data_IF_386076939198
#
_entry.id   IF_386076939198
#
_cell.length_a   1.000
_cell.length_b   1.000
_cell.length_c   1.000
_cell.angle_alpha   90.00
_cell.angle_beta   90.00
_cell.angle_gamma   90.00
#
_symmetry.space_group_name_H-M   'P 1'
#
loop_
_entity.id
_entity.type
_entity.pdbx_description
1 polymer ?
#
# COMPACT_ATOMS: atom_id res chain seq x y z
N UNK A 1 -1.45 -11.47 -1.20
CA UNK A 1 -0.14 -11.50 -1.71
C UNK A 1 0.40 -10.68 -0.43
N UNK A 2 2.02 -10.40 -0.24
CA UNK A 2 3.13 -9.59 0.37
C UNK A 2 3.48 -8.53 -0.12
N UNK A 3 3.17 -7.46 0.18
CA UNK A 3 4.24 -6.22 0.04
C UNK A 3 4.86 -6.13 0.71
N UNK A 4 6.07 -5.82 0.63
CA UNK A 4 7.22 -4.76 1.55
C UNK A 4 7.40 -3.58 1.04
N UNK A 5 7.00 -2.25 1.15
CA UNK A 5 7.36 -0.62 0.70
C UNK A 5 8.20 -0.16 1.81
N UNK A 6 9.41 0.99 1.34
CA UNK A 6 9.94 1.23 2.29
C UNK A 6 9.76 2.28 2.60
N UNK A 7 10.15 3.39 3.92
CA UNK A 7 10.03 4.59 3.71
C UNK A 7 10.02 5.99 2.63
N UNK A 8 10.56 5.87 1.84
CA UNK A 8 10.15 6.25 0.60
C UNK A 8 9.43 5.85 -0.13
N UNK A 9 8.33 5.28 0.04
CA UNK A 9 7.52 4.31 -0.71
C UNK A 9 7.48 3.54 -2.30
N UNK A 10 9.09 3.06 -2.09
CA UNK A 10 9.48 1.98 -3.04
C UNK A 10 9.38 0.72 -2.49
N UNK A 11 8.70 -0.28 -3.61
CA UNK A 11 8.08 -1.67 -3.04
C UNK A 11 9.71 -2.51 -3.10
N UNK A 12 9.76 -3.10 -2.06
CA UNK A 12 11.30 -3.74 -1.90
C UNK A 12 11.19 -5.14 -1.99
N UNK A 13 10.17 -5.69 -1.49
CA UNK A 13 9.22 -6.99 -1.41
C UNK A 13 8.01 -7.38 -2.27
N UNK A 14 7.88 -8.19 -3.02
CA UNK A 14 6.78 -8.63 -3.10
C UNK A 14 6.66 -10.06 -3.87
N UNK A 15 5.57 -10.51 -2.67
CA UNK A 15 5.02 -12.31 -3.14
C UNK A 15 4.12 -12.12 -3.38
N UNK A 16 3.58 -13.15 -4.41
CA UNK A 16 1.74 -13.35 -4.61
C UNK A 16 2.35 -14.65 -4.00
N UNK A 17 1.10 -15.41 -3.10
CA UNK A 17 0.77 -16.56 -2.31
C UNK A 17 -0.93 -16.89 -3.34
N UNK A 18 -1.77 -16.69 -4.34
CA UNK A 18 -2.92 -16.68 -4.91
C UNK A 18 -2.32 -18.11 -6.21
N UNK A 19 -3.48 -18.15 -6.30
CA UNK A 19 -3.82 -19.06 -7.88
C UNK A 19 -4.07 -17.82 -8.81
N UNK A 20 -4.79 -16.89 -8.62
CA UNK A 20 -5.09 -15.89 -10.04
C UNK A 20 -3.85 -15.64 -10.81
N UNK A 21 -2.82 -16.02 -10.80
CA UNK A 21 -1.81 -15.48 -11.50
C UNK A 21 -0.66 -14.52 -11.01
N UNK A 22 0.35 -14.11 -11.08
CA UNK A 22 1.11 -13.10 -10.71
C UNK A 22 0.68 -11.71 -11.61
N UNK A 23 0.99 -10.65 -10.15
CA UNK A 23 0.76 -9.55 -10.82
C UNK A 23 1.90 -8.42 -11.45
N UNK A 24 2.26 -8.19 -12.51
CA UNK A 24 2.94 -7.91 -13.18
C UNK A 24 3.62 -7.04 -12.23
N UNK A 25 4.75 -6.69 -12.43
CA UNK A 25 6.35 -5.53 -12.39
C UNK A 25 5.50 -4.39 -11.90
N UNK A 26 5.33 -3.69 -12.62
CA UNK A 26 4.33 -2.52 -12.96
C UNK A 26 3.43 -2.26 -12.12
N UNK A 27 1.99 -3.58 -12.13
CA UNK A 27 0.75 -2.92 -11.12
C UNK A 27 1.49 -3.35 -10.04
N UNK A 28 2.68 -3.96 -9.57
CA UNK A 28 3.15 -4.19 -8.35
C UNK A 28 3.54 -2.66 -7.69
N UNK A 29 4.52 -1.82 -8.09
CA UNK A 29 5.16 -0.82 -8.25
C UNK A 29 3.95 0.39 -7.69
N UNK A 30 2.48 0.32 -8.97
CA UNK A 30 1.70 0.94 -9.08
C UNK A 30 0.45 0.60 -7.20
N UNK A 31 0.57 -0.76 -7.07
CA UNK A 31 -0.26 -0.67 -5.72
C UNK A 31 0.70 0.01 -4.74
N UNK A 32 1.72 -0.01 -4.32
CA UNK A 32 2.84 0.09 -3.50
C UNK A 32 3.18 1.77 -3.46
N UNK A 33 2.94 2.41 -4.71
CA UNK A 33 2.99 3.75 -4.70
C UNK A 33 1.31 4.36 -4.20
N UNK A 34 0.54 3.68 -4.32
CA UNK A 34 -0.74 4.00 -3.93
C UNK A 34 -1.28 3.69 -2.42
N UNK A 35 -0.27 2.65 -2.18
CA UNK A 35 -0.29 2.59 -0.48
C UNK A 35 0.02 3.99 0.35
N UNK A 36 1.52 4.44 -0.30
CA UNK A 36 2.30 5.28 0.58
C UNK A 36 1.38 6.83 0.31
N UNK A 37 1.09 6.92 -1.25
CA UNK A 37 0.22 7.94 -0.97
C UNK A 37 -0.76 8.01 -0.52
N UNK A 38 -1.31 7.18 -0.07
CA UNK A 38 -2.66 7.23 1.02
C UNK A 38 -2.46 7.45 2.37
N UNK A 39 -1.41 6.73 2.65
CA UNK A 39 -1.03 6.84 3.80
C UNK A 39 -0.61 8.23 4.31
N UNK A 40 0.27 9.22 3.44
CA UNK A 40 0.62 10.22 3.60
C UNK A 40 -0.37 11.58 3.26
N UNK A 41 -1.57 11.32 2.68
CA UNK A 41 -2.66 11.82 2.55
C UNK A 41 -3.25 11.75 3.84
N UNK A 42 -3.59 10.54 4.60
CA UNK A 42 -4.53 10.37 5.52
C UNK A 42 -4.12 11.14 6.58
N UNK A 43 -2.44 11.12 7.05
CA UNK A 43 -2.22 11.78 7.76
C UNK A 43 -1.83 13.16 7.78
N UNK A 44 -2.11 14.34 6.75
CA UNK A 44 -2.19 15.45 6.84
C UNK A 44 -3.93 16.02 6.48
N UNK A 45 -4.77 14.85 6.36
CA UNK A 45 -6.06 15.18 6.30
C UNK A 45 -6.78 14.75 7.27
N UNK A 46 -6.03 14.06 8.66
CA UNK A 46 -6.30 13.79 9.86
C UNK A 46 -6.91 15.10 10.64
N UNK A 47 -7.97 14.81 11.38
CA UNK A 47 -8.70 15.65 12.17
C UNK A 47 -8.00 16.12 13.51
N UNK A 48 -7.64 15.14 13.78
CA UNK A 48 -7.10 14.60 15.07
C UNK A 48 -5.44 14.47 14.84
N UNK A 49 -4.72 15.07 16.07
CA UNK A 49 -3.57 14.91 16.22
C UNK A 49 -3.00 13.81 16.63
N UNK A 50 -1.91 13.86 15.76
CA UNK A 50 -0.86 12.24 16.37
C UNK A 50 -1.38 10.52 15.84
N UNK A 51 -2.69 10.94 14.92
CA UNK A 51 -2.97 10.24 13.38
C UNK A 51 -1.10 9.94 12.66
N UNK A 52 -0.91 8.67 12.40
CA UNK A 52 0.24 9.02 11.47
C UNK A 52 0.15 8.43 10.11
N UNK A 53 -1.45 8.41 9.56
CA UNK A 53 -1.60 7.32 8.34
C UNK A 53 -3.07 6.26 7.99
N UNK A 54 -3.40 6.03 7.26
CA UNK A 54 -3.88 4.78 7.19
C UNK A 54 -3.03 3.44 7.58
N UNK A 55 -3.69 2.23 8.16
CA UNK A 55 -3.12 1.55 8.80
C UNK A 55 -3.91 0.26 8.28
N UNK A 56 -4.98 0.29 7.92
CA UNK A 56 -5.81 -0.73 6.91
C UNK A 56 -6.67 0.55 5.95
N UNK A 57 -6.52 -0.66 4.75
CA UNK A 57 -7.64 -0.38 3.51
C UNK A 57 -8.05 -1.37 3.01
N UNK A 58 -9.50 -1.56 3.28
CA UNK A 58 -10.22 -2.55 3.14
C UNK A 58 -11.42 -2.19 1.59
N UNK A 59 -11.73 -2.83 1.18
CA UNK A 59 -12.84 -3.12 -0.15
C UNK A 59 -13.39 -4.84 -0.38
N UNK A 60 -14.86 -4.18 -0.72
CA UNK A 60 -15.60 -5.54 -1.05
C UNK A 60 -15.26 -6.79 -0.81
N UNK A 61 -14.38 -6.70 -1.73
CA UNK A 61 -13.20 -8.27 -2.48
C UNK A 61 -12.11 -8.80 -1.80
N UNK A 62 -11.51 -7.46 -1.76
CA UNK A 62 -9.94 -7.41 -0.86
C UNK A 62 -9.43 -7.10 0.15
#
# INVERSE_FOLDING_TARGET
SLYIINKSGGLIYYKDYGSAGRMDTNDSLRVASLWHSMHAISHQLSPVSGCLGIELLQADIF
#
